data_IF_422856115004
#
_entry.id   IF_422856115004
#
_cell.length_a   1.000
_cell.length_b   1.000
_cell.length_c   1.000
_cell.angle_alpha   90.00
_cell.angle_beta   90.00
_cell.angle_gamma   90.00
#
_symmetry.space_group_name_H-M   'P 1'
#
loop_
_entity.id
_entity.type
_entity.pdbx_description
1 polymer ?
#
# COMPACT_ATOMS: atom_id res chain seq x y z
N UNK A 1 26.19 11.77 -14.44
CA UNK A 1 25.66 11.42 -14.63
C UNK A 1 24.66 9.99 -13.99
N UNK A 2 23.45 10.06 -13.92
CA UNK A 2 22.94 9.37 -13.14
C UNK A 2 22.39 7.65 -14.34
N UNK A 3 23.60 7.10 -14.12
CA UNK A 3 22.82 5.69 -14.80
C UNK A 3 21.78 5.10 -14.65
N UNK A 4 21.06 5.36 -13.46
CA UNK A 4 19.50 5.09 -13.19
C UNK A 4 18.71 5.81 -13.96
N UNK A 5 18.89 6.85 -14.41
CA UNK A 5 18.08 7.78 -15.08
C UNK A 5 17.74 7.33 -16.90
N UNK A 6 18.96 6.60 -17.20
CA UNK A 6 19.16 6.34 -18.28
C UNK A 6 18.14 4.83 -18.75
N UNK A 7 18.13 4.19 -17.79
CA UNK A 7 17.25 2.82 -18.17
C UNK A 7 15.76 3.53 -18.97
N UNK A 8 15.51 2.25 -19.55
CA UNK A 8 13.97 2.29 -20.22
C UNK A 8 12.85 1.82 -18.55
N UNK A 9 11.67 2.42 -19.01
CA UNK A 9 10.71 2.40 -18.35
C UNK A 9 10.70 0.60 -17.76
N UNK A 10 10.41 -0.19 -18.54
CA UNK A 10 10.36 -1.60 -18.91
C UNK A 10 11.74 -2.21 -17.88
N UNK A 11 13.30 -1.68 -18.27
CA UNK A 11 14.03 -2.09 -16.98
C UNK A 11 13.79 -1.58 -15.78
N UNK A 12 13.14 -0.22 -15.21
CA UNK A 12 12.97 -0.06 -13.63
C UNK A 12 11.94 -0.58 -13.54
N UNK A 13 10.35 -0.56 -14.15
CA UNK A 13 9.70 -2.04 -13.93
C UNK A 13 10.15 -3.44 -13.35
N UNK A 14 11.12 -4.12 -13.89
CA UNK A 14 12.01 -4.79 -13.33
C UNK A 14 12.76 -5.17 -12.38
N UNK A 15 13.45 -3.74 -11.97
CA UNK A 15 13.42 -3.66 -10.69
C UNK A 15 13.09 -3.73 -9.60
N UNK A 16 11.62 -2.45 -9.88
CA UNK A 16 11.00 -1.81 -8.58
C UNK A 16 10.40 -3.43 -8.67
N UNK A 17 9.89 -4.45 -9.82
CA UNK A 17 9.32 -5.57 -9.41
C UNK A 17 10.06 -7.06 -8.71
N UNK A 18 11.37 -6.67 -8.42
CA UNK A 18 12.33 -7.61 -7.94
C UNK A 18 12.59 -6.58 -6.57
N UNK A 19 12.24 -6.07 -6.08
CA UNK A 19 12.17 -5.48 -4.39
C UNK A 19 11.03 -5.23 -3.62
N UNK A 20 11.76 -5.71 -2.21
CA UNK A 20 10.22 -5.32 -1.51
C UNK A 20 8.99 -4.31 -1.34
N UNK A 21 8.27 -4.35 -1.86
CA UNK A 21 6.79 -3.12 -1.60
C UNK A 21 7.71 -1.90 -0.75
N UNK A 22 7.84 -2.00 0.49
CA UNK A 22 8.23 -1.14 1.53
C UNK A 22 9.47 -0.73 0.81
N UNK A 23 10.39 -1.24 -0.03
CA UNK A 23 11.59 -0.16 -0.45
C UNK A 23 11.28 0.28 -1.90
N UNK A 24 10.79 -0.34 -2.25
CA UNK A 24 10.10 0.71 -3.24
C UNK A 24 9.31 2.17 -3.21
N UNK A 25 8.85 2.34 -2.51
CA UNK A 25 8.45 3.43 -1.59
C UNK A 25 9.60 4.51 -1.75
N UNK A 26 10.27 4.10 -0.98
CA UNK A 26 11.91 4.46 -0.95
C UNK A 26 12.78 4.67 -2.32
N UNK A 27 12.44 3.98 -3.16
CA UNK A 27 13.12 3.86 -4.64
C UNK A 27 12.11 5.47 -5.00
N UNK A 28 11.45 5.51 -4.48
CA UNK A 28 10.35 6.91 -5.31
C UNK A 28 11.27 8.30 -5.17
N UNK A 29 11.93 8.59 -4.46
CA UNK A 29 12.89 9.59 -3.77
C UNK A 29 13.96 9.71 -5.26
N UNK A 30 14.08 8.65 -6.03
CA UNK A 30 15.43 8.79 -6.46
C UNK A 30 14.97 9.60 -7.70
N UNK A 31 13.87 9.67 -8.67
CA UNK A 31 13.88 10.47 -9.23
C UNK A 31 11.84 10.66 -9.63
N UNK A 32 11.23 11.69 -10.35
CA UNK A 32 9.93 11.94 -10.91
C UNK A 32 9.46 10.38 -11.81
N UNK A 33 10.21 9.87 -12.17
CA UNK A 33 9.91 8.52 -13.09
C UNK A 33 9.84 7.07 -12.43
N UNK A 34 10.45 7.33 -11.47
CA UNK A 34 10.44 5.97 -10.43
C UNK A 34 8.64 6.22 -9.00
N UNK A 35 8.64 7.57 -9.47
CA UNK A 35 7.47 7.82 -8.54
C UNK A 35 6.46 7.04 -8.91
N UNK A 36 5.79 7.35 -10.39
CA UNK A 36 5.44 6.52 -11.16
C UNK A 36 4.92 5.29 -11.48
N UNK A 37 6.54 4.02 -11.89
CA UNK A 37 6.48 3.26 -11.89
C UNK A 37 5.64 1.97 -11.16
N UNK A 38 5.85 2.62 -9.75
CA UNK A 38 5.07 1.82 -8.49
C UNK A 38 3.38 1.37 -9.05
N UNK A 39 3.05 2.82 -9.29
CA UNK A 39 1.47 2.89 -10.21
C UNK A 39 1.46 1.08 -10.94
N UNK A 40 2.27 0.81 -11.65
CA UNK A 40 1.91 -0.24 -12.57
C UNK A 40 2.40 -1.55 -11.71
N UNK A 41 2.55 -1.63 -10.71
CA UNK A 41 2.94 -3.32 -10.48
C UNK A 41 1.80 -4.20 -9.79
N UNK A 42 1.61 -5.25 -9.82
CA UNK A 42 0.74 -6.31 -9.92
C UNK A 42 0.74 -6.82 -8.85
N UNK A 43 2.10 -6.41 -7.82
CA UNK A 43 1.97 -6.20 -6.37
C UNK A 43 2.28 -5.81 -5.32
N UNK A 44 1.15 -5.13 -4.32
CA UNK A 44 1.32 -4.15 -2.95
C UNK A 44 1.39 -5.03 -1.78
N UNK A 45 2.46 -4.86 -1.16
CA UNK A 45 2.50 -5.36 -0.01
C UNK A 45 2.93 -4.05 1.20
N UNK A 46 1.75 -4.09 2.10
CA UNK A 46 1.88 -2.72 2.92
C UNK A 46 1.57 -3.12 4.09
N UNK A 47 2.25 -4.77 4.56
CA UNK A 47 2.61 -5.03 6.02
C UNK A 47 3.18 -3.85 6.75
N UNK A 48 3.09 -3.87 7.55
CA UNK A 48 3.60 -2.47 8.80
C UNK A 48 3.92 -3.61 9.51
N UNK A 49 5.72 -4.14 9.88
CA UNK A 49 5.84 -4.62 10.99
C UNK A 49 6.24 -3.89 12.46
N UNK A 50 5.90 -2.40 12.02
CA UNK A 50 6.29 -1.64 12.78
C UNK A 50 4.86 -1.20 14.24
N UNK A 51 5.94 -1.94 15.21
CA UNK A 51 5.78 -1.95 16.87
C UNK A 51 5.25 -0.35 17.37
N UNK A 52 3.72 -0.20 17.13
CA UNK A 52 2.59 0.69 17.51
C UNK A 52 2.60 0.70 19.14
N UNK A 53 3.91 1.20 19.75
CA UNK A 53 3.93 0.79 21.16
C UNK A 53 2.85 1.64 21.80
N UNK A 54 2.31 1.26 23.22
CA UNK A 54 1.03 1.02 24.35
C UNK A 54 0.52 2.20 23.94
N UNK A 55 0.87 3.27 23.43
CA UNK A 55 -0.08 4.91 23.45
C UNK A 55 -1.48 4.68 22.43
N UNK A 56 -2.64 4.73 23.31
CA UNK A 56 -3.77 4.64 21.87
C UNK A 56 -3.62 5.85 21.38
N UNK A 57 -3.70 6.74 21.42
CA UNK A 57 -3.85 7.95 20.44
C UNK A 57 -2.96 7.68 19.57
N UNK A 58 -1.71 7.47 19.86
CA UNK A 58 -0.82 7.27 18.81
C UNK A 58 -0.98 6.27 17.81
N UNK A 59 -1.20 5.21 18.64
CA UNK A 59 -1.80 4.32 17.71
C UNK A 59 -2.85 4.38 16.71
N UNK A 60 -4.01 4.81 17.01
CA UNK A 60 -4.93 5.72 16.41
C UNK A 60 -4.43 6.43 15.22
N UNK A 61 -3.88 7.53 15.77
CA UNK A 61 -2.97 8.43 14.08
C UNK A 61 -2.15 7.66 13.18
N UNK A 62 -1.47 6.53 13.96
CA UNK A 62 -0.47 6.09 12.94
C UNK A 62 -1.76 5.29 11.68
N UNK A 63 -2.47 4.73 12.58
CA UNK A 63 -3.57 3.55 11.83
C UNK A 63 -4.24 4.64 10.74
N UNK A 64 -4.57 5.89 11.06
CA UNK A 64 -5.50 6.39 10.19
C UNK A 64 -4.66 6.92 8.82
N UNK A 65 -3.31 7.48 9.42
CA UNK A 65 -1.93 7.80 8.56
C UNK A 65 -1.69 6.51 7.58
N UNK A 66 -2.02 5.18 7.71
CA UNK A 66 -2.22 4.17 7.25
C UNK A 66 -2.99 3.77 6.34
N UNK A 67 -4.00 3.51 6.61
CA UNK A 67 -5.45 3.76 5.74
C UNK A 67 -5.10 4.56 4.93
N UNK A 68 -5.17 5.66 5.00
CA UNK A 68 -5.07 7.08 4.16
C UNK A 68 -4.12 6.35 2.78
N UNK A 69 -3.02 6.04 3.61
CA UNK A 69 -1.63 5.88 2.77
C UNK A 69 -2.24 4.67 1.59
N UNK A 70 -2.91 3.54 1.85
CA UNK A 70 -3.20 2.05 1.26
C UNK A 70 -4.08 2.66 0.29
N UNK A 71 -5.03 3.31 1.12
CA UNK A 71 -6.21 3.87 0.27
C UNK A 71 -5.76 4.43 -1.15
N UNK A 72 -5.09 5.75 -0.64
CA UNK A 72 -4.84 6.35 -2.05
C UNK A 72 -3.79 5.60 -2.59
N UNK A 73 -2.65 4.49 -2.95
CA UNK A 73 -2.12 3.91 -3.29
C UNK A 73 -2.92 2.82 -4.10
N UNK A 74 -3.60 2.29 -3.74
CA UNK A 74 -4.78 1.55 -4.36
C UNK A 74 -5.53 2.66 -5.98
N UNK A 75 -6.42 3.89 -5.24
CA UNK A 75 -6.61 4.66 -5.77
C UNK A 75 -5.88 4.98 -7.27
N UNK A 76 -4.49 4.86 -7.13
CA UNK A 76 -3.23 5.61 -7.91
C UNK A 76 -3.01 4.33 -8.71
N UNK A 77 -3.07 3.36 -8.42
CA UNK A 77 -2.69 1.65 -9.22
C UNK A 77 -3.01 1.99 -10.40
N UNK A 78 -2.53 1.51 -11.45
CA UNK A 78 -3.10 1.27 -12.80
C UNK A 78 -2.81 0.16 -13.34
N UNK A 79 -2.13 -0.72 -12.46
CA UNK A 79 -1.92 -2.60 -13.51
C UNK A 79 -3.32 -2.93 -13.31
N UNK A 80 -3.42 -3.20 -14.27
CA UNK A 80 -4.90 -4.03 -15.20
C UNK A 80 -5.42 -5.12 -14.21
N UNK A 81 -4.34 -6.00 -13.73
CA UNK A 81 -4.70 -6.90 -12.88
C UNK A 81 -3.55 -7.04 -11.42
N UNK A 82 -4.26 -6.87 -10.04
CA UNK A 82 -3.50 -6.84 -8.72
C UNK A 82 -3.25 -8.57 -8.18
N UNK A 83 -2.12 -8.95 -8.55
CA UNK A 83 -2.29 -10.28 -8.75
C UNK A 83 -1.61 -10.66 -6.68
N UNK A 84 -1.35 -9.66 -6.21
CA UNK A 84 -1.49 -9.45 -4.70
C UNK A 84 -1.72 -8.43 -4.00
N UNK A 85 -2.11 -8.62 -3.10
CA UNK A 85 -2.27 -7.48 -2.08
C UNK A 85 -2.41 -7.90 -0.70
N UNK A 86 -1.32 -7.56 0.02
CA UNK A 86 -0.75 -7.66 1.34
C UNK A 86 -0.93 -6.20 2.02
N UNK A 87 -1.81 -6.81 3.12
CA UNK A 87 -1.46 -5.77 4.35
C UNK A 87 -2.29 -6.16 6.27
N UNK A 88 -1.36 -5.51 6.74
CA UNK A 88 -2.13 -6.01 8.71
C UNK A 88 -2.55 -4.96 8.89
N UNK A 89 -4.13 -5.00 9.19
CA UNK A 89 -4.79 -4.13 10.11
C UNK A 89 -4.32 -4.56 11.40
N UNK A 90 -3.75 -3.91 11.90
CA UNK A 90 -3.04 -4.18 13.62
C UNK A 90 -3.70 -2.81 14.01
N UNK A 91 -5.69 -3.32 14.43
CA UNK A 91 -6.48 -2.89 15.41
C UNK A 91 -6.72 -3.65 16.35
N UNK A 92 -6.97 -3.65 17.75
CA UNK A 92 -8.18 -4.50 18.43
C UNK A 92 -9.29 -3.54 18.66
N UNK A 93 -9.86 -3.63 17.36
CA UNK A 93 -11.41 -3.14 16.67
C UNK A 93 -12.12 -3.40 18.74
N UNK A 94 -12.10 -4.57 18.71
CA UNK A 94 -12.41 -4.64 19.91
C UNK A 94 -12.87 -4.17 21.14
N UNK A 95 -11.56 -2.86 21.43
CA UNK A 95 -12.01 -2.06 22.66
C UNK A 95 -12.42 -0.59 21.91
N UNK A 96 -12.36 -0.19 21.07
CA UNK A 96 -13.16 0.95 20.33
C UNK A 96 -14.97 0.45 19.65
N UNK A 97 -15.77 0.57 21.17
CA UNK A 97 -17.20 0.54 20.59
C UNK A 97 -17.68 1.62 19.44
N UNK A 98 -18.12 1.25 18.82
CA UNK A 98 -18.49 1.87 17.29
C UNK A 98 -18.49 1.26 16.17
N UNK A 99 -19.25 0.42 15.56
CA UNK A 99 -19.81 0.38 14.26
C UNK A 99 -19.41 1.12 13.34
N UNK A 100 -17.62 0.56 12.89
CA UNK A 100 -16.95 1.27 11.98
C UNK A 100 -16.43 0.00 11.37
N UNK A 101 -17.54 -0.43 9.95
CA UNK A 101 -17.25 -1.86 9.25
C UNK A 101 -16.15 -1.25 8.61
N UNK A 102 -14.95 -2.87 8.63
CA UNK A 102 -13.89 -2.34 7.52
C UNK A 102 -14.14 -2.12 6.32
N UNK A 103 -15.28 -2.14 5.75
CA UNK A 103 -15.60 -1.38 4.36
C UNK A 103 -15.49 -0.14 4.13
N UNK A 104 -15.63 1.14 5.62
CA UNK A 104 -15.68 2.32 5.09
C UNK A 104 -14.43 2.97 5.17
N UNK A 105 -13.17 1.62 5.91
CA UNK A 105 -11.97 1.85 5.61
C UNK A 105 -11.67 2.08 4.51
N UNK A 106 -11.76 1.17 3.52
CA UNK A 106 -11.19 0.99 2.56
C UNK A 106 -12.01 1.46 1.10
N UNK A 107 -12.78 2.33 0.75
CA UNK A 107 -13.69 2.58 -0.13
C UNK A 107 -13.12 2.63 -1.16
N UNK A 108 -11.62 2.84 -1.67
CA UNK A 108 -11.27 2.02 -2.71
C UNK A 108 -11.56 0.48 -3.49
N UNK A 109 -11.21 -0.12 -2.18
CA UNK A 109 -11.34 -1.82 -2.51
C UNK A 109 -13.09 -2.02 -2.93
N UNK A 110 -14.19 -1.03 -3.00
CA UNK A 110 -15.53 -1.48 -2.63
C UNK A 110 -15.68 -1.47 -4.24
N UNK A 111 -14.96 -1.00 -4.77
CA UNK A 111 -15.07 -0.74 -6.36
C UNK A 111 -14.27 -2.35 -7.68
N UNK A 112 -13.52 -2.54 -6.71
CA UNK A 112 -12.72 -3.49 -7.53
C UNK A 112 -13.02 -5.19 -7.58
N UNK A 113 -14.26 -5.56 -6.76
CA UNK A 113 -14.07 -6.63 -5.86
C UNK A 113 -16.13 -7.17 -5.60
N UNK A 114 -16.09 -7.75 -7.01
CA UNK A 114 -17.56 -8.58 -6.32
C UNK A 114 -17.29 -10.46 -6.22
N UNK A 115 -16.03 -9.73 -5.99
CA UNK A 115 -15.98 -11.95 -5.88
C UNK A 115 -14.66 -12.05 -4.83
N UNK A 116 -14.47 -11.21 -4.02
CA UNK A 116 -13.33 -11.67 -2.91
C UNK A 116 -14.05 -12.04 -1.57
N UNK A 117 -14.64 -12.51 -1.14
CA UNK A 117 -14.60 -13.18 0.48
C UNK A 117 -13.34 -12.96 1.39
N UNK A 118 -13.48 -12.15 1.74
CA UNK A 118 -12.02 -11.24 2.56
C UNK A 118 -11.89 -13.16 3.18
N UNK A 119 -10.77 -13.51 3.48
CA UNK A 119 -10.08 -14.56 4.34
C UNK A 119 -9.11 -13.88 4.51
N UNK A 120 -9.16 -12.50 5.69
CA UNK A 120 -8.19 -11.68 6.78
C UNK A 120 -7.93 -12.97 6.97
#
# INVERSE_FOLDING_TARGET
MDRISNLSDDLLLKIVSSIPFKDVVATMLLSKRWRFLWTMLPKLDFNDDNDYGSDSELQRSKYEKFVKYVDRSLVLNRAPVLETLKFKVGLKIWQLGSELEWFDMFPSLKLSLPMFVCHL
#
